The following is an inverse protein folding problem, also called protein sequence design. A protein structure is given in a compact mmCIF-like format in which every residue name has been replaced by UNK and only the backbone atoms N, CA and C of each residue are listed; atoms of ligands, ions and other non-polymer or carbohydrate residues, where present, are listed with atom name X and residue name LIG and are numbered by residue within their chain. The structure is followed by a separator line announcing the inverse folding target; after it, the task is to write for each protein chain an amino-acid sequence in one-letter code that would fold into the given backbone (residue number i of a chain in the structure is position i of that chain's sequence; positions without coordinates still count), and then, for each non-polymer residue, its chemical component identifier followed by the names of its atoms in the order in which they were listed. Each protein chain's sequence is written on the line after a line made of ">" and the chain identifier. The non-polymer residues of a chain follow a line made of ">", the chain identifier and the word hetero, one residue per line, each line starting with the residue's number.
data_IF_825530137247
#
_entry.id   IF_825530137247
#
_cell.length_a   1.000
_cell.length_b   1.000
_cell.length_c   1.000
_cell.angle_alpha   90.00
_cell.angle_beta   90.00
_cell.angle_gamma   90.00
#
_symmetry.space_group_name_H-M   'P 1'
#
loop_
_entity.id
_entity.type
_entity.pdbx_description
1 polymer ?
#
# COMPACT_ATOMS: atom_id res chain seq x y z
N UNK A 1 -25.21 24.99 -27.84
CA UNK A 1 -23.91 24.54 -28.46
C UNK A 1 -22.92 25.38 -27.91
N UNK A 2 -23.02 26.94 -27.70
CA UNK A 2 -21.41 27.32 -27.63
C UNK A 2 -21.07 27.50 -26.05
N UNK A 3 -21.93 27.37 -25.21
CA UNK A 3 -21.58 27.64 -23.93
C UNK A 3 -21.10 25.88 -23.72
N UNK A 4 -21.00 24.98 -24.49
CA UNK A 4 -20.23 23.92 -24.05
C UNK A 4 -18.79 24.11 -24.49
N UNK A 5 -18.93 24.76 -26.38
CA UNK A 5 -17.22 24.71 -26.29
C UNK A 5 -16.62 25.65 -25.60
N UNK A 6 -17.21 27.28 -25.17
CA UNK A 6 -16.25 27.67 -23.50
C UNK A 6 -15.93 27.26 -22.73
N UNK A 7 -16.55 26.46 -22.50
CA UNK A 7 -16.42 25.49 -21.13
C UNK A 7 -15.09 24.59 -21.99
N UNK A 8 -15.27 23.59 -22.42
CA UNK A 8 -13.64 22.91 -23.16
C UNK A 8 -12.96 23.40 -23.19
N UNK A 9 -12.82 24.53 -24.07
CA UNK A 9 -12.01 25.36 -23.92
C UNK A 9 -10.95 25.98 -22.51
N UNK A 10 -11.80 26.80 -22.07
CA UNK A 10 -11.64 27.47 -20.37
C UNK A 10 -11.19 25.87 -19.81
N UNK A 11 -11.45 24.95 -19.79
CA UNK A 11 -11.03 23.71 -19.12
C UNK A 11 -9.48 23.12 -20.16
N UNK A 12 -9.40 23.23 -20.92
CA UNK A 12 -8.17 22.90 -21.75
C UNK A 12 -7.07 23.67 -21.67
N UNK A 13 -7.19 25.34 -21.29
CA UNK A 13 -6.34 26.73 -21.13
C UNK A 13 -6.33 26.42 -19.32
N UNK A 14 -6.95 25.75 -18.68
CA UNK A 14 -6.52 25.82 -17.17
C UNK A 14 -5.81 24.50 -17.15
N UNK A 15 -6.09 23.26 -17.55
CA UNK A 15 -5.79 22.13 -17.32
C UNK A 15 -3.50 21.75 -17.37
N UNK A 16 -3.08 22.71 -18.02
CA UNK A 16 -1.91 22.79 -17.99
C UNK A 16 -1.39 23.09 -17.11
N UNK A 17 -1.76 24.66 -16.40
CA UNK A 17 -2.03 24.96 -15.21
C UNK A 17 -1.66 24.57 -13.34
N UNK A 18 -2.92 23.65 -13.84
CA UNK A 18 -3.47 22.66 -12.61
C UNK A 18 -2.34 21.84 -12.71
N UNK A 19 -1.92 21.02 -14.21
CA UNK A 19 -0.93 19.66 -14.09
C UNK A 19 0.09 20.40 -13.29
N UNK A 20 0.58 21.87 -14.20
CA UNK A 20 2.05 22.38 -12.82
C UNK A 20 2.03 22.65 -11.93
N UNK A 21 1.19 22.90 -11.41
CA UNK A 21 0.85 23.51 -9.69
C UNK A 21 0.61 22.23 -8.96
N UNK A 22 0.35 21.18 -9.49
CA UNK A 22 0.26 20.22 -9.02
C UNK A 22 1.82 19.10 -8.91
N UNK A 23 2.53 19.34 -10.38
CA UNK A 23 3.85 18.64 -9.94
C UNK A 23 4.84 19.45 -8.93
N UNK A 24 4.10 20.70 -9.11
CA UNK A 24 5.14 21.60 -8.21
C UNK A 24 4.85 21.01 -6.68
N UNK A 25 3.73 20.71 -6.44
CA UNK A 25 2.87 20.78 -4.95
C UNK A 25 3.19 19.16 -4.52
N UNK A 26 3.36 18.07 -5.52
CA UNK A 26 4.26 16.59 -5.02
C UNK A 26 5.28 16.63 -4.75
N UNK A 27 6.01 17.73 -6.09
CA UNK A 27 7.36 17.61 -5.59
C UNK A 27 7.87 18.33 -4.12
N UNK A 28 7.15 19.50 -3.65
CA UNK A 28 7.39 20.23 -2.31
C UNK A 28 7.07 19.28 -1.01
N UNK A 29 5.78 18.49 -1.67
CA UNK A 29 5.29 17.15 -0.38
C UNK A 29 5.92 16.39 -0.22
N UNK A 30 6.91 15.98 -0.96
CA UNK A 30 7.52 14.82 -1.28
C UNK A 30 9.49 14.78 -0.34
N UNK A 31 9.54 16.20 -0.63
CA UNK A 31 10.72 16.87 0.96
C UNK A 31 10.40 16.69 2.06
N UNK A 32 9.30 17.06 2.19
CA UNK A 32 8.52 17.13 3.87
C UNK A 32 8.42 15.58 4.06
N UNK A 33 7.81 14.93 3.29
CA UNK A 33 7.56 12.99 3.96
C UNK A 33 9.27 12.55 4.14
N UNK A 34 10.59 12.81 3.03
CA UNK A 34 11.66 12.41 3.47
C UNK A 34 12.35 12.98 4.82
N UNK A 35 11.86 13.95 5.66
CA UNK A 35 12.04 14.45 7.19
C UNK A 35 11.40 13.52 7.96
N UNK A 36 9.96 12.86 8.00
CA UNK A 36 9.34 12.16 8.68
C UNK A 36 9.77 10.17 8.72
N UNK A 37 10.45 10.42 7.88
CA UNK A 37 10.67 8.89 7.47
C UNK A 37 12.61 8.42 8.02
N UNK A 38 13.03 9.41 8.52
CA UNK A 38 14.25 9.09 8.87
C UNK A 38 15.33 8.76 7.77
N UNK A 39 16.29 9.17 7.20
CA UNK A 39 17.16 8.72 6.56
C UNK A 39 17.48 7.21 6.81
N UNK A 40 17.53 6.48 5.46
CA UNK A 40 17.86 5.20 5.64
C UNK A 40 16.83 4.40 6.08
N UNK A 41 16.39 4.76 6.56
CA UNK A 41 14.76 3.15 7.43
C UNK A 41 14.63 2.13 6.69
N UNK A 42 14.98 0.88 7.33
CA UNK A 42 14.67 -0.38 7.14
C UNK A 42 13.42 -0.31 6.89
N UNK A 43 12.61 -0.37 5.60
CA UNK A 43 11.15 -0.36 5.75
C UNK A 43 9.91 -1.79 5.85
N UNK A 44 9.51 -2.25 6.26
CA UNK A 44 8.29 -3.71 6.37
C UNK A 44 7.15 -3.15 6.11
N UNK A 45 6.63 -3.96 4.54
CA UNK A 45 5.81 -3.92 4.31
C UNK A 45 5.40 -4.97 4.92
N UNK A 46 3.89 -5.35 5.61
CA UNK A 46 2.99 -6.46 6.05
C UNK A 46 1.73 -6.48 5.55
N UNK A 47 1.40 -7.42 4.75
CA UNK A 47 0.66 -7.58 3.50
C UNK A 47 -0.11 -9.38 4.47
N UNK A 48 -1.57 -9.50 3.81
CA UNK A 48 -2.46 -10.49 4.14
C UNK A 48 -2.23 -11.22 3.15
N UNK A 49 -2.50 -11.21 1.90
CA UNK A 49 -2.30 -11.82 0.51
C UNK A 49 -1.23 -11.16 -0.61
N UNK A 50 -1.12 -12.41 -1.48
CA UNK A 50 -0.58 -12.22 -2.83
C UNK A 50 -1.89 -11.05 -3.12
N UNK A 51 -0.99 -10.09 -4.12
CA UNK A 51 -1.66 -8.75 -5.05
C UNK A 51 -1.97 -7.64 -3.54
N UNK A 52 -2.39 -8.05 -2.88
CA UNK A 52 -2.48 -6.87 -1.45
C UNK A 52 -0.73 -5.74 -1.43
N UNK A 53 0.33 -5.58 -2.17
CA UNK A 53 0.99 -5.15 -2.28
C UNK A 53 1.27 -3.97 -3.76
N UNK A 54 0.59 -4.93 -4.36
CA UNK A 54 -0.09 -3.97 -6.06
C UNK A 54 -1.24 -3.46 -5.61
N UNK A 55 -2.07 -3.86 -5.35
CA UNK A 55 -3.32 -3.44 -5.27
C UNK A 55 -3.51 -2.09 -4.52
N UNK A 56 -2.97 -2.25 -3.43
CA UNK A 56 -3.00 -1.42 -1.79
C UNK A 56 -1.84 -0.35 -1.74
N UNK A 57 -0.54 -1.08 -2.02
CA UNK A 57 0.69 -0.17 -1.31
C UNK A 57 1.45 0.15 -2.47
N UNK A 58 1.54 0.09 -3.83
CA UNK A 58 2.19 0.26 -5.00
C UNK A 58 2.52 1.60 -4.77
N UNK A 59 1.80 2.59 -4.19
CA UNK A 59 2.82 4.12 -3.96
C UNK A 59 3.52 4.41 -3.19
N UNK A 60 3.29 3.46 -1.79
CA UNK A 60 3.98 3.54 -0.90
C UNK A 60 5.37 3.12 -1.39
N UNK A 61 5.45 1.44 -1.90
CA UNK A 61 6.49 0.85 -2.50
C UNK A 61 7.36 1.94 -3.39
N UNK A 62 6.63 2.20 -4.06
CA UNK A 62 7.51 3.11 -4.91
C UNK A 62 7.79 4.44 -4.57
N UNK A 63 7.42 4.91 -3.84
CA UNK A 63 7.35 6.26 -3.16
C UNK A 63 9.00 5.68 -2.33
N UNK A 64 8.70 4.78 -0.99
CA UNK A 64 9.77 4.62 -0.46
C UNK A 64 11.27 3.83 -1.54
N UNK A 65 10.88 4.02 -2.21
CA UNK A 65 11.78 3.20 -3.20
C UNK A 65 12.64 4.33 -3.89
N UNK A 66 11.65 5.44 -4.25
CA UNK A 66 12.49 7.01 -4.46
C UNK A 66 13.35 7.48 -3.69
N UNK A 67 12.91 7.18 -2.07
CA UNK A 67 13.59 7.42 -1.06
C UNK A 67 14.72 6.74 -0.73
N UNK A 68 15.11 5.84 -1.57
CA UNK A 68 15.87 5.25 -1.18
C UNK A 68 15.89 3.92 0.44
N UNK A 69 14.65 3.96 0.88
CA UNK A 69 14.64 3.21 1.95
C UNK A 69 14.59 1.23 1.51
N UNK A 70 15.55 1.07 1.81
CA UNK A 70 15.45 -0.59 1.95
C UNK A 70 13.81 -1.39 1.92
N UNK A 71 13.56 -1.59 1.36
CA UNK A 71 12.10 -2.53 1.19
C UNK A 71 11.73 -4.18 1.54
N UNK A 72 11.08 -4.44 2.99
CA UNK A 72 11.00 -5.95 2.91
C UNK A 72 9.64 -6.20 2.90
N UNK A 73 9.49 -7.57 2.49
CA UNK A 73 7.54 -7.61 2.43
C UNK A 73 7.68 -9.43 3.05
N UNK A 74 6.24 -8.85 4.14
CA UNK A 74 5.71 -10.02 4.80
C UNK A 74 4.78 -10.58 4.14
N UNK A 75 4.36 -11.53 3.47
CA UNK A 75 2.84 -11.84 3.08
C UNK A 75 2.48 -12.87 4.45
N UNK A 76 1.43 -12.71 4.90
CA UNK A 76 1.00 -13.84 6.30
C UNK A 76 0.46 -15.07 5.57
N UNK A 77 -0.15 -15.16 4.77
CA UNK A 77 -0.78 -16.59 3.97
C UNK A 77 -0.68 -16.46 1.98
N UNK A 78 -0.16 -17.47 1.88
CA UNK A 78 0.02 -17.91 0.64
C UNK A 78 -1.13 -17.40 -0.62
N UNK A 79 -2.31 -17.13 0.17
CA UNK A 79 -3.30 -16.73 -0.88
C UNK A 79 -4.10 -18.47 -1.61
N UNK A 80 -4.08 -18.92 -0.41
CA UNK A 80 -4.65 -20.14 -1.07
C UNK A 80 -6.11 -20.74 -0.78
N UNK A 81 -6.50 -19.71 -0.82
CA UNK A 81 -8.36 -20.47 -0.64
C UNK A 81 -8.84 -20.99 -1.38
N UNK A 82 -8.38 -20.66 -2.99
CA UNK A 82 -8.75 -21.59 -3.99
C UNK A 82 -8.11 -22.62 -4.78
N UNK A 83 -6.91 -23.13 -3.59
CA UNK A 83 -5.53 -23.64 -4.15
C UNK A 83 -4.84 -23.25 -4.98
N UNK A 84 -4.55 -21.83 -5.07
CA UNK A 84 -4.04 -21.66 -6.19
C UNK A 84 -2.57 -21.13 -5.18
N UNK A 85 -2.28 -21.36 -4.38
CA UNK A 85 -1.06 -20.64 -3.32
C UNK A 85 0.18 -20.82 -3.95
N UNK A 86 0.69 -21.67 -4.57
CA UNK A 86 1.92 -22.06 -5.43
C UNK A 86 1.90 -21.12 -6.67
N UNK A 87 0.69 -20.86 -7.49
CA UNK A 87 0.85 -20.02 -8.12
C UNK A 87 0.93 -18.44 -7.82
N UNK A 88 0.03 -18.03 -6.64
CA UNK A 88 0.22 -16.47 -5.94
C UNK A 88 1.82 -16.34 -5.23
N UNK A 89 2.25 -17.06 -4.78
CA UNK A 89 3.43 -16.87 -4.38
C UNK A 89 4.49 -16.88 -5.68
N UNK A 90 4.53 -17.14 -6.77
CA UNK A 90 5.32 -16.91 -7.98
C UNK A 90 4.91 -15.45 -8.41
N UNK A 91 3.42 -14.88 -8.57
CA UNK A 91 3.00 -13.96 -9.07
C UNK A 91 3.75 -12.87 -8.10
N UNK A 92 3.55 -13.39 -6.91
CA UNK A 92 4.10 -11.87 -5.58
C UNK A 92 5.18 -11.48 -5.69
N UNK A 93 5.92 -12.73 -5.60
CA UNK A 93 7.38 -12.88 -6.23
C UNK A 93 7.88 -12.12 -7.38
N UNK A 94 7.61 -11.78 -8.54
CA UNK A 94 7.44 -11.53 -9.83
C UNK A 94 7.05 -9.76 -9.67
N UNK A 95 5.93 -9.95 -9.13
CA UNK A 95 5.54 -8.54 -8.91
C UNK A 95 6.03 -7.62 -7.97
N UNK A 96 6.66 -8.35 -6.72
CA UNK A 96 7.50 -7.44 -6.09
C UNK A 96 8.72 -6.89 -6.80
N UNK A 97 9.20 -7.72 -7.67
CA UNK A 97 10.45 -7.76 -8.34
C UNK A 97 10.14 -6.34 -9.53
N UNK A 98 8.92 -6.48 -10.09
CA UNK A 98 8.43 -5.17 -10.58
C UNK A 98 8.49 -3.47 -9.76
N UNK A 99 8.30 -3.86 -8.59
CA UNK A 99 8.31 -2.75 -7.50
C UNK A 99 9.45 -2.51 -6.76
N UNK A 100 10.13 -3.24 -7.10
CA UNK A 100 11.45 -3.49 -7.06
C UNK A 100 12.05 -3.72 -5.72
N UNK A 101 11.52 -4.48 -5.43
CA UNK A 101 11.81 -5.13 -3.71
C UNK A 101 12.71 -6.64 -4.43
N UNK A 102 13.72 -6.85 -3.84
CA UNK A 102 14.83 -7.46 -4.12
C UNK A 102 13.88 -9.05 -3.64
N UNK A 103 13.95 -10.26 -4.19
CA UNK A 103 13.07 -11.75 -3.32
C UNK A 103 13.65 -12.08 -2.27
N UNK A 104 15.23 -11.40 -2.07
CA UNK A 104 15.79 -11.87 -0.41
C UNK A 104 14.84 -10.98 0.57
N UNK A 105 14.27 -10.20 0.01
CA UNK A 105 13.72 -9.27 0.97
C UNK A 105 11.91 -9.58 1.37
N UNK A 106 11.86 -10.89 0.21
CA UNK A 106 10.22 -11.03 0.41
C UNK A 106 9.91 -12.69 0.88
N UNK A 107 9.58 -12.69 2.40
CA UNK A 107 8.70 -13.66 2.88
C UNK A 107 7.11 -13.70 2.84
N UNK A 108 6.97 -15.21 2.56
CA UNK A 108 5.80 -15.31 2.32
C UNK A 108 5.17 -16.72 3.49
N UNK A 109 4.23 -16.91 4.50
CA UNK A 109 4.08 -17.62 5.63
C UNK A 109 3.33 -18.43 4.83
N UNK A 110 3.65 -19.74 4.81
CA UNK A 110 2.76 -20.88 4.11
C UNK A 110 2.14 -22.09 5.22
N UNK A 111 1.47 -21.38 6.38
CA UNK A 111 1.31 -21.96 8.03
C UNK A 111 -0.32 -22.11 7.92
N UNK A 112 -0.86 -23.48 8.71
CA UNK A 112 -1.78 -23.54 8.70
C UNK A 112 -2.66 -22.85 9.82
N UNK A 113 -2.08 -21.87 10.58
CA UNK A 113 -2.10 -20.62 11.11
C UNK A 113 -2.56 -19.47 10.59
N UNK A 114 -2.01 -19.61 9.67
CA UNK A 114 -3.07 -17.91 8.63
C UNK A 114 -3.40 -18.58 7.56
N UNK A 115 -4.22 -19.26 7.56
CA UNK A 115 -5.16 -19.77 6.21
C UNK A 115 -5.86 -18.62 5.86
N UNK A 116 -5.63 -18.68 4.48
CA UNK A 116 -6.67 -17.92 3.51
C UNK A 116 -7.54 -18.51 3.88
N UNK A 117 -8.56 -17.83 4.60
CA UNK A 117 -10.26 -18.47 4.94
C UNK A 117 -10.57 -17.19 5.25
N UNK A 118 -12.09 -16.43 4.80
CA UNK A 118 -12.22 -15.63 5.58
C UNK A 118 -13.44 -15.87 6.25
N UNK A 119 -13.54 -17.31 6.72
CA UNK A 119 -14.16 -17.23 8.15
C UNK A 119 -13.22 -17.82 9.09
N UNK A 120 -11.93 -17.65 8.58
CA UNK A 120 -11.17 -17.94 10.40
C UNK A 120 -11.20 -16.08 10.66
N UNK A 121 -10.35 -16.12 11.64
CA UNK A 121 -9.89 -15.23 12.34
C UNK A 121 -8.61 -15.45 12.74
N UNK A 122 -7.49 -14.76 12.41
CA UNK A 122 -6.32 -14.97 12.86
C UNK A 122 -5.82 -14.64 13.85
N UNK A 123 -5.37 -15.47 15.35
CA UNK A 123 -4.66 -14.84 16.51
C UNK A 123 -3.60 -13.81 16.64
N UNK A 124 -4.64 -13.02 16.74
CA UNK A 124 -3.89 -11.82 17.37
C UNK A 124 -2.21 -11.89 17.74
N UNK A 125 -2.30 -12.37 18.94
CA UNK A 125 -1.08 -12.81 19.69
C UNK A 125 0.04 -13.30 19.09
N UNK A 126 -0.48 -14.28 18.32
CA UNK A 126 0.21 -15.28 17.32
C UNK A 126 0.94 -14.01 15.98
N UNK A 127 -0.03 -13.44 15.26
CA UNK A 127 0.65 -12.56 14.21
C UNK A 127 1.32 -11.58 14.81
N UNK A 128 1.21 -11.04 15.79
CA UNK A 128 1.87 -9.97 16.73
C UNK A 128 3.50 -11.31 17.19
N UNK A 129 3.77 -12.23 17.47
CA UNK A 129 4.92 -12.88 17.90
C UNK A 129 5.77 -12.91 16.81
N UNK A 130 4.93 -13.75 15.25
CA UNK A 130 5.86 -13.93 13.98
C UNK A 130 6.18 -12.33 13.87
N UNK A 131 5.46 -11.44 13.47
CA UNK A 131 5.60 -10.05 13.44
C UNK A 131 7.05 -9.47 13.92
N UNK A 132 6.48 -9.35 15.42
CA UNK A 132 7.79 -8.78 16.25
C UNK A 132 9.64 -9.41 16.01
N UNK A 133 9.26 -11.25 15.85
CA UNK A 133 10.57 -11.83 15.06
C UNK A 133 10.98 -11.43 13.84
N UNK A 134 10.18 -10.78 13.09
CA UNK A 134 10.49 -10.55 11.59
C UNK A 134 11.22 -9.16 11.97
N UNK A 135 10.54 -8.36 12.64
CA UNK A 135 11.46 -7.02 13.12
C UNK A 135 12.16 -7.16 13.51
N UNK A 136 12.64 -7.73 14.46
CA UNK A 136 14.17 -7.78 15.28
C UNK A 136 15.09 -8.11 14.14
N UNK A 137 15.05 -9.58 13.85
CA UNK A 137 15.81 -10.43 12.64
C UNK A 137 15.94 -9.41 11.15
N UNK A 138 15.39 -8.59 11.04
CA UNK A 138 15.99 -7.30 9.96
C UNK A 138 16.07 -6.05 10.39
N UNK A 139 15.99 -6.23 11.43
CA UNK A 139 16.24 -4.86 11.96
C UNK A 139 15.73 -3.46 11.58
N UNK A 140 14.30 -3.76 11.30
CA UNK A 140 13.31 -3.15 10.56
C UNK A 140 13.00 -1.95 11.63
N UNK A 141 12.54 -0.74 11.47
CA UNK A 141 12.51 0.77 12.01
C UNK A 141 11.24 1.49 11.73
N UNK A 142 10.87 0.82 10.06
CA UNK A 142 9.36 1.47 9.93
C UNK A 142 8.49 0.30 9.37
N UNK A 143 7.51 0.24 10.22
CA UNK A 143 6.55 -1.23 9.56
C UNK A 143 5.25 -0.32 9.21
N UNK A 144 4.87 -0.83 7.96
CA UNK A 144 3.76 -0.34 7.12
C UNK A 144 2.16 -1.20 7.07
N UNK A 145 1.78 -1.40 7.27
CA UNK A 145 0.70 -1.79 6.92
C UNK A 145 -1.02 -1.58 7.08
N UNK A 146 -1.95 -2.01 6.68
CA UNK A 146 -3.41 -1.61 6.72
C UNK A 146 -3.47 -0.84 8.05
N UNK A 147 -5.17 -0.38 8.28
CA UNK A 147 -5.73 0.43 9.17
C UNK A 147 -6.69 -0.24 9.75
N UNK A 148 -7.25 0.06 10.58
CA UNK A 148 -8.50 -0.42 11.38
C UNK A 148 -9.95 -1.19 10.57
N UNK A 149 -9.92 -0.34 9.39
CA UNK A 149 -10.74 -0.72 8.18
C UNK A 149 -10.34 -1.75 6.97
N UNK A 150 -8.87 -2.04 7.09
CA UNK A 150 -8.76 -2.96 6.22
C UNK A 150 -9.06 -3.24 4.91
N UNK A 151 -9.34 -1.86 4.84
CA UNK A 151 -9.31 -1.30 3.52
C UNK A 151 -11.09 -1.49 2.74
N UNK A 152 -11.75 -3.01 3.61
CA UNK A 152 -13.06 -3.07 2.76
C UNK A 152 -13.26 -3.83 4.19
N UNK A 153 -12.77 -3.81 5.24
CA UNK A 153 -13.15 -5.01 6.17
C UNK A 153 -12.89 -6.48 6.22
N UNK A 154 -11.61 -6.59 5.31
CA UNK A 154 -11.24 -8.08 5.27
C UNK A 154 -10.82 -8.50 6.86
N UNK A 155 -10.81 -9.54 7.15
CA UNK A 155 -10.69 -9.99 8.71
C UNK A 155 -9.16 -10.05 8.53
N UNK A 156 -8.79 -10.81 7.70
CA UNK A 156 -6.81 -10.76 7.92
C UNK A 156 -5.77 -9.28 7.45
N UNK A 157 -6.96 -8.15 7.03
CA UNK A 157 -5.96 -7.23 6.80
C UNK A 157 -6.68 -6.22 8.25
N UNK A 158 -7.29 -6.50 8.90
CA UNK A 158 -8.03 -6.12 10.33
C UNK A 158 -6.96 -6.98 11.53
N UNK A 159 -7.03 -8.14 11.45
CA UNK A 159 -5.88 -8.96 12.16
C UNK A 159 -4.43 -8.06 12.12
N UNK A 160 -3.62 -8.11 10.61
CA UNK A 160 -2.27 -7.61 10.67
C UNK A 160 -2.48 -5.77 11.59
N UNK A 161 -3.34 -5.50 11.32
CA UNK A 161 -3.58 -4.40 11.82
C UNK A 161 -3.74 -4.26 13.84
N UNK A 162 -4.49 -5.02 13.97
CA UNK A 162 -4.90 -5.61 15.28
C UNK A 162 -3.66 -6.14 16.03
N UNK A 163 -2.45 -6.66 15.84
CA UNK A 163 -1.60 -7.60 15.65
C UNK A 163 -0.51 -6.13 16.02
N UNK A 164 -0.11 -5.16 14.92
CA UNK A 164 0.82 -4.14 15.26
C UNK A 164 0.40 -3.21 16.06
N UNK A 165 -1.00 -3.01 16.52
CA UNK A 165 -1.36 -2.02 17.40
C UNK A 165 -0.98 -2.59 18.63
N UNK A 166 -1.54 -3.81 19.00
CA UNK A 166 -0.84 -4.77 20.17
C UNK A 166 0.31 -4.25 20.27
N UNK A 167 1.43 -4.97 19.43
CA UNK A 167 2.97 -4.35 19.66
C UNK A 167 3.20 -3.26 20.40
N UNK A 168 2.27 -1.96 19.52
CA UNK A 168 2.70 -0.73 19.36
C UNK A 168 2.46 -0.59 20.77
N UNK A 169 1.36 -0.88 21.20
CA UNK A 169 0.57 -0.37 22.41
C UNK A 169 1.67 -0.88 24.23
N UNK A 170 1.71 -2.25 23.90
CA UNK A 170 2.74 -2.97 24.74
C UNK A 170 4.16 -2.19 24.72
N UNK A 171 4.67 -1.64 23.41
CA UNK A 171 5.22 -0.88 23.77
C UNK A 171 6.80 -2.24 23.37
N UNK A 172 6.29 -3.08 22.67
CA UNK A 172 7.23 -4.39 22.52
C UNK A 172 8.24 -4.05 20.84
N UNK A 173 7.40 -3.39 20.06
CA UNK A 173 8.74 -2.50 19.17
C UNK A 173 9.96 -2.54 19.31
N UNK A 174 10.72 -2.12 18.82
CA UNK A 174 11.90 -1.89 19.27
C UNK A 174 11.82 -0.54 19.23
N UNK A 175 12.96 -0.08 19.44
CA UNK A 175 13.02 1.64 19.96
C UNK A 175 13.18 2.89 18.62
N UNK A 176 12.34 3.29 18.30
CA UNK A 176 12.47 4.11 17.17
C UNK A 176 11.86 3.72 15.96
N UNK A 177 11.40 2.40 16.23
CA UNK A 177 10.39 1.83 15.03
C UNK A 177 9.04 2.45 15.50
N UNK A 178 9.02 3.18 13.85
CA UNK A 178 7.42 3.82 13.40
C UNK A 178 6.96 3.01 12.47
N UNK A 179 5.19 3.01 12.90
CA UNK A 179 4.15 2.46 12.40
C UNK A 179 3.40 3.12 11.61
N UNK A 180 3.57 3.23 10.19
CA UNK A 180 2.22 3.95 9.74
C UNK A 180 1.39 2.54 8.80
N UNK A 181 0.60 3.00 9.19
CA UNK A 181 -1.34 2.55 8.60
C UNK A 181 -1.88 2.91 7.10
N UNK A 182 -2.33 2.43 6.43
CA UNK A 182 -2.89 2.67 5.19
C UNK A 182 -4.62 3.20 5.25
N UNK A 183 -4.52 4.40 5.23
CA UNK A 183 -6.41 5.08 5.58
C UNK A 183 -6.70 4.09 5.01
N UNK A 184 -8.20 3.51 5.18
CA UNK A 184 -9.01 2.94 4.50
C UNK A 184 -10.22 4.24 4.37
N UNK A 185 -10.57 4.38 2.89
CA UNK A 185 -11.59 5.66 2.79
C UNK A 185 -13.20 4.75 2.73
N UNK A 186 -14.29 5.27 1.87
CA UNK A 186 -15.79 4.91 2.09
C UNK A 186 -15.09 4.54 0.43
N UNK A 187 -16.47 3.69 -0.83
CA UNK A 187 -16.71 3.60 -1.65
C UNK A 187 -16.57 4.59 -2.57
N UNK A 188 -16.68 5.56 -2.58
CA UNK A 188 -17.27 6.70 -3.59
C UNK A 188 -15.26 6.81 -3.66
N UNK A 189 -14.68 7.53 -2.42
CA UNK A 189 -13.28 7.87 -2.52
C UNK A 189 -12.34 6.91 -3.00
N UNK A 190 -12.58 5.62 -2.80
CA UNK A 190 -11.60 4.23 -3.12
C UNK A 190 -12.03 4.30 -4.56
N UNK A 191 -13.38 4.78 -5.98
CA UNK A 191 -12.71 4.92 -6.88
C UNK A 191 -12.94 6.17 -7.41
N UNK A 192 -12.72 7.04 -6.98
CA UNK A 192 -12.49 8.25 -8.07
C UNK A 192 -10.96 8.76 -8.62
N UNK A 193 -10.28 8.13 -8.14
CA UNK A 193 -9.12 7.62 -8.70
C UNK A 193 -8.27 9.08 -8.37
N UNK A 194 -7.29 9.82 -9.13
CA UNK A 194 -6.75 10.90 -8.91
C UNK A 194 -7.63 12.03 -8.26
N UNK A 195 -8.87 12.26 -8.77
CA UNK A 195 -9.91 12.75 -8.09
C UNK A 195 -10.38 12.92 -6.39
N UNK A 196 -9.53 12.17 -6.05
CA UNK A 196 -8.98 12.20 -4.63
C UNK A 196 -8.33 12.72 -3.59
N UNK A 197 -7.46 13.48 -4.97
CA UNK A 197 -6.36 13.66 -3.78
C UNK A 197 -6.72 15.18 -3.26
N UNK A 198 -7.35 16.55 -3.59
CA UNK A 198 -8.11 17.40 -3.16
C UNK A 198 -8.61 17.30 -1.49
N UNK A 199 -9.23 15.81 -1.98
CA UNK A 199 -10.10 15.72 -0.14
C UNK A 199 -8.93 14.47 0.33
N UNK A 200 -8.15 14.12 -0.22
CA UNK A 200 -6.93 13.56 0.97
C UNK A 200 -5.59 14.84 1.12
N UNK A 201 -5.94 15.85 0.87
CA UNK A 201 -4.78 16.36 0.85
C UNK A 201 -5.61 17.82 2.61
N UNK A 202 -6.68 17.74 2.66
CA UNK A 202 -7.38 18.45 3.84
C UNK A 202 -7.30 17.84 4.77
N UNK A 203 -6.33 16.05 4.71
CA UNK A 203 -6.07 15.71 6.16
C UNK A 203 -4.73 15.84 6.76
N UNK A 204 -4.66 16.92 7.56
CA UNK A 204 -3.19 17.28 7.99
C UNK A 204 -2.50 16.20 9.18
N UNK A 205 -1.35 15.95 9.06
CA UNK A 205 -0.88 14.67 9.66
C UNK A 205 -0.40 13.36 9.06
N UNK A 206 -0.77 13.10 7.76
CA UNK A 206 -0.67 11.88 6.72
C UNK A 206 0.44 12.10 5.98
N UNK A 207 1.64 11.07 6.01
CA UNK A 207 2.55 10.63 5.23
C UNK A 207 1.45 10.43 3.52
N UNK A 208 1.85 10.25 2.66
CA UNK A 208 1.58 10.29 1.46
C UNK A 208 1.82 10.33 0.34
N UNK A 209 1.97 9.24 -0.54
CA UNK A 209 2.71 8.89 -1.55
C UNK A 209 2.01 8.98 -2.71
N UNK A 210 2.13 10.12 -3.97
CA UNK A 210 1.61 10.14 -5.16
C UNK A 210 2.49 9.36 -6.39
N UNK A 211 1.94 8.84 -7.01
CA UNK A 211 2.38 8.31 -8.15
C UNK A 211 2.53 9.32 -9.84
N UNK A 212 3.60 9.54 -9.92
CA UNK A 212 3.83 10.12 -11.25
C UNK A 212 3.21 8.78 -12.51
N UNK A 213 2.88 9.14 -13.24
CA UNK A 213 2.50 8.39 -14.93
C UNK A 213 3.48 7.35 -15.03
N UNK A 214 4.43 7.62 -15.10
CA UNK A 214 5.55 6.38 -14.76
C UNK A 214 5.48 4.94 -13.63
N UNK A 215 5.22 5.76 -12.48
CA UNK A 215 4.87 4.95 -11.26
C UNK A 215 3.83 4.22 -11.63
N UNK A 216 2.79 4.70 -12.27
CA UNK A 216 1.41 4.17 -12.24
C UNK A 216 1.52 2.94 -13.17
N UNK A 217 2.27 3.39 -14.66
CA UNK A 217 2.49 2.18 -15.64
C UNK A 217 3.30 1.11 -14.63
N UNK A 218 4.30 0.90 -13.61
CA UNK A 218 4.98 0.22 -13.27
C UNK A 218 3.61 -0.75 -12.32
N UNK A 219 2.90 0.40 -11.34
CA UNK A 219 2.15 -0.45 -10.41
C UNK A 219 0.57 -1.11 -11.69
N UNK A 220 0.44 -0.73 -12.19
CA UNK A 220 -0.01 -1.48 -13.23
C UNK A 220 0.30 -2.81 -13.84
N UNK A 221 2.14 -2.78 -14.29
CA UNK A 221 2.61 -4.27 -14.29
C UNK A 221 2.89 -5.37 -13.23
N UNK A 222 2.95 -4.83 -12.04
CA UNK A 222 2.80 -5.43 -10.79
C UNK A 222 1.36 -6.04 -10.75
N UNK A 223 0.29 -5.31 -11.07
CA UNK A 223 -0.65 -6.06 -10.82
C UNK A 223 -0.98 -6.89 -11.65
N UNK A 224 -0.54 -7.28 -13.01
CA UNK A 224 -0.69 -7.95 -14.16
C UNK A 224 0.35 -9.06 -13.55
N UNK A 225 1.27 -9.02 -13.06
CA UNK A 225 1.51 -10.15 -12.44
C UNK A 225 0.71 -11.48 -12.05
N UNK A 226 -0.62 -10.65 -11.34
CA UNK A 226 -0.99 -11.76 -10.48
C UNK A 226 -2.34 -12.18 -11.40
N UNK A 227 -1.59 -12.88 -12.16
CA UNK A 227 -2.69 -13.21 -13.04
C UNK A 227 -3.84 -14.20 -12.76
N UNK A 228 -3.73 -14.74 -11.95
CA UNK A 228 -4.88 -15.96 -11.24
C UNK A 228 -5.59 -15.03 -10.53
N UNK A 229 -5.66 -13.91 -10.01
CA UNK A 229 -6.43 -13.38 -9.26
C UNK A 229 -6.98 -11.58 -10.67
N UNK A 230 -6.32 -11.83 -11.58
CA UNK A 230 -6.60 -10.54 -11.99
C UNK A 230 -8.87 -10.70 -12.63
N UNK A 231 -9.58 -10.62 -12.20
CA UNK A 231 -10.63 -11.03 -12.50
C UNK A 231 -10.92 -9.86 -13.10
N UNK A 232 -12.00 -9.41 -13.86
CA UNK A 232 -13.07 -8.42 -14.31
C UNK A 232 -13.44 -7.06 -13.68
N UNK A 233 -13.63 -7.57 -12.68
CA UNK A 233 -13.47 -6.22 -11.80
C UNK A 233 -12.49 -5.57 -11.27
N UNK A 234 -11.40 -6.69 -10.75
CA UNK A 234 -10.10 -6.16 -10.78
C UNK A 234 -9.32 -5.52 -11.59
N UNK A 235 -9.85 -5.57 -13.10
CA UNK A 235 -9.62 -4.45 -14.21
C UNK A 235 -9.87 -2.72 -14.28
N UNK A 236 -11.49 -2.71 -13.26
CA UNK A 236 -12.30 -1.78 -13.43
C UNK A 236 -11.56 -1.00 -11.75
N UNK A 237 -10.98 -1.66 -10.59
CA UNK A 237 -9.99 -1.37 -9.49
C UNK A 237 -8.69 -0.60 -9.79
N UNK A 238 -8.12 -1.62 -10.81
CA UNK A 238 -7.19 -1.11 -11.60
C UNK A 238 -6.57 0.23 -12.08
N UNK A 239 -8.42 0.75 -12.84
CA UNK A 239 -8.44 2.12 -13.37
C UNK A 239 -8.54 2.93 -12.52
N UNK A 240 -9.70 2.58 -11.71
CA UNK A 240 -10.56 3.31 -10.84
C UNK A 240 -9.84 3.72 -9.59
N UNK A 241 -9.12 3.08 -8.87
CA UNK A 241 -8.77 3.29 -7.53
C UNK A 241 -8.09 3.99 -7.50
N UNK A 242 -7.96 4.64 -6.27
CA UNK A 242 -7.16 5.53 -5.80
C UNK A 242 -5.95 4.97 -5.29
N UNK A 243 -6.02 3.51 -4.58
CA UNK A 243 -4.91 3.06 -3.87
C UNK A 243 -3.74 2.73 -5.22
N UNK A 244 -4.39 2.69 -6.22
CA UNK A 244 -3.22 2.67 -7.65
C UNK A 244 -2.71 3.63 -7.69
N UNK A 245 -2.99 5.03 -6.85
CA UNK A 245 -2.57 6.26 -7.18
C UNK A 245 -1.70 7.18 -6.12
N UNK A 246 -2.54 6.97 -5.25
CA UNK A 246 -2.29 7.99 -3.68
C UNK A 246 -2.83 6.72 -2.49
N UNK A 247 -1.47 6.63 -1.88
CA UNK A 247 -1.39 6.14 -0.64
C UNK A 247 -1.82 7.35 0.43
N UNK A 248 -2.42 7.30 1.32
CA UNK A 248 -2.48 8.30 2.80
C UNK A 248 -2.49 7.22 3.89
N UNK A 249 -1.19 7.45 4.18
CA UNK A 249 -0.86 6.77 5.43
C UNK A 249 -0.90 7.78 7.26
N UNK A 250 -1.01 6.57 8.48
CA UNK A 250 -1.55 7.35 9.62
C UNK A 250 -0.36 7.12 10.29
N UNK A 251 0.49 7.47 11.62
CA UNK A 251 1.12 6.94 12.22
C UNK A 251 0.53 6.32 13.54
N UNK A 252 0.79 5.03 14.08
CA UNK A 252 0.22 4.80 15.57
C UNK A 252 1.04 5.50 16.61
#
# INVERSE_FOLDING_TARGET
>A
MEAVGVVCVAVALLAPGIFWAWHFLERMKSQVQAGLLGSGSRALLVIAHPDDEAMFFAPTLLGLARLRHPVFLLCFSAGNYYNQGEIRKKELLQSCDVLGIPPTNVMIIDSRYFPDDPGVEWDTEHVASVLLQHIEVNDINLVVTFDAGGVSGHRNHVALYAAVRTLHSERKLPEGCTVLTLQSVNVLRKYIALLDLPFSLLHAGHVRFVLTSKEVTQAKRAMSCHRSQLLWFRRLYVLFSRYLRINSLHAL
#
